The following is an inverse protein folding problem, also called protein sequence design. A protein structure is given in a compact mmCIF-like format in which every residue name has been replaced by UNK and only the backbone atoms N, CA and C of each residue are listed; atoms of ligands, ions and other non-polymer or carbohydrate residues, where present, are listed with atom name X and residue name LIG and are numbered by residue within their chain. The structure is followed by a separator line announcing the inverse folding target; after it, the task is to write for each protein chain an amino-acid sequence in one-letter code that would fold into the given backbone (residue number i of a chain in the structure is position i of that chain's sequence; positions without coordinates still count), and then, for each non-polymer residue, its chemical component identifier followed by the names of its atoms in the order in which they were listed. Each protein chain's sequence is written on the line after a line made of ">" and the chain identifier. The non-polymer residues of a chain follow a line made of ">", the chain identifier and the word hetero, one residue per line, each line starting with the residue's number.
data_IF_614473195178
#
_entry.id   IF_614473195178
#
_cell.length_a   1.000
_cell.length_b   1.000
_cell.length_c   1.000
_cell.angle_alpha   90.00
_cell.angle_beta   90.00
_cell.angle_gamma   90.00
#
_symmetry.space_group_name_H-M   'P 1'
#
loop_
_entity.id
_entity.type
_entity.pdbx_description
1 polymer ?
#
# COMPACT_ATOMS: atom_id res chain seq x y z
N UNK A 1 -15.00 -30.35 -10.70
CA UNK A 1 -16.02 -28.84 -11.12
C UNK A 1 -16.10 -28.77 -10.26
N UNK A 2 -15.54 -27.47 -10.12
CA UNK A 2 -16.25 -25.93 -8.89
C UNK A 2 -15.94 -25.10 -9.39
N UNK A 3 -17.34 -24.80 -10.37
CA UNK A 3 -17.95 -23.30 -10.51
C UNK A 3 -17.98 -22.37 -9.35
N UNK A 4 -16.51 -21.65 -9.15
CA UNK A 4 -17.15 -20.78 -8.25
C UNK A 4 -16.65 -19.29 -8.92
N UNK A 5 -18.07 -18.71 -8.83
CA UNK A 5 -18.64 -17.89 -9.69
C UNK A 5 -17.72 -16.34 -9.47
N UNK A 6 -16.54 -16.36 -10.14
CA UNK A 6 -16.05 -15.57 -10.56
C UNK A 6 -17.02 -13.91 -10.89
N UNK A 7 -17.63 -13.02 -9.44
CA UNK A 7 -17.38 -11.82 -10.23
C UNK A 7 -16.24 -10.86 -10.87
N UNK A 8 -17.23 -10.72 -12.22
CA UNK A 8 -15.69 -10.29 -13.05
C UNK A 8 -15.42 -8.94 -12.97
N UNK A 9 -14.19 -9.10 -11.99
CA UNK A 9 -13.47 -7.87 -12.04
C UNK A 9 -12.50 -7.58 -13.28
N UNK A 10 -13.49 -6.13 -12.82
CA UNK A 10 -13.37 -5.35 -14.49
C UNK A 10 -12.20 -4.16 -13.90
N UNK A 11 -11.03 -4.19 -15.38
CA UNK A 11 -9.95 -3.05 -15.00
C UNK A 11 -9.93 -2.06 -16.13
N UNK A 12 -9.62 -1.09 -15.90
CA UNK A 12 -9.64 0.15 -16.82
C UNK A 12 -8.11 0.73 -16.09
N UNK A 13 -7.37 0.79 -17.30
CA UNK A 13 -6.03 1.79 -17.22
C UNK A 13 -5.61 2.75 -18.60
N UNK A 14 -5.12 4.13 -17.78
CA UNK A 14 -4.80 4.83 -18.76
C UNK A 14 -3.52 5.60 -18.17
N UNK A 15 -2.87 6.44 -18.93
CA UNK A 15 -1.92 7.16 -18.67
C UNK A 15 -1.71 8.90 -18.63
N UNK A 16 -1.45 9.28 -17.95
CA UNK A 16 -1.21 10.62 -17.21
C UNK A 16 0.16 11.70 -17.67
N UNK A 17 -0.37 12.52 -18.18
CA UNK A 17 1.21 13.41 -18.30
C UNK A 17 1.31 14.62 -17.63
N UNK A 18 0.29 14.77 -16.19
CA UNK A 18 0.31 15.93 -15.37
C UNK A 18 -0.58 16.06 -14.14
N UNK A 19 -0.57 16.65 -12.74
CA UNK A 19 -1.14 16.17 -11.63
C UNK A 19 -2.46 16.43 -12.30
N UNK A 20 -3.01 17.69 -13.20
CA UNK A 20 -4.32 17.90 -13.49
C UNK A 20 -5.46 16.78 -14.01
N UNK A 21 -4.17 16.22 -15.07
CA UNK A 21 -4.80 15.07 -15.50
C UNK A 21 -4.76 13.46 -14.97
N UNK A 22 -4.06 13.50 -13.84
CA UNK A 22 -4.30 12.65 -12.59
C UNK A 22 -5.24 13.24 -11.52
N UNK A 23 -5.50 13.73 -11.17
CA UNK A 23 -6.79 14.54 -10.55
C UNK A 23 -7.87 14.19 -11.54
N UNK A 24 -8.00 14.33 -12.44
CA UNK A 24 -9.12 14.28 -13.80
C UNK A 24 -9.62 12.81 -13.97
N UNK A 25 -8.61 11.89 -13.87
CA UNK A 25 -8.72 10.49 -14.07
C UNK A 25 -9.28 9.74 -12.76
N UNK A 26 -8.72 10.03 -11.62
CA UNK A 26 -9.08 10.03 -10.00
C UNK A 26 -10.68 10.43 -10.35
N UNK A 27 -10.98 11.64 -10.23
CA UNK A 27 -12.60 12.23 -10.52
C UNK A 27 -13.45 11.41 -11.34
N UNK A 28 -13.21 10.89 -12.52
CA UNK A 28 -13.78 9.95 -13.42
C UNK A 28 -14.06 8.50 -13.09
N UNK A 29 -12.88 8.02 -12.26
CA UNK A 29 -13.15 6.55 -11.56
C UNK A 29 -14.43 6.63 -10.43
N UNK A 30 -13.82 7.80 -9.23
CA UNK A 30 -14.27 7.81 -8.27
C UNK A 30 -15.33 9.41 -8.24
N UNK A 31 -16.68 9.00 -8.93
CA UNK A 31 -17.20 10.75 -9.09
C UNK A 31 -17.62 10.93 -7.62
N UNK A 32 -17.20 12.04 -7.21
CA UNK A 32 -18.46 12.65 -5.86
C UNK A 32 -19.70 11.82 -5.60
N UNK A 33 -20.63 12.68 -6.38
CA UNK A 33 -22.20 12.22 -6.69
C UNK A 33 -22.10 10.67 -6.26
N UNK A 34 -22.87 10.27 -5.53
CA UNK A 34 -23.56 9.08 -4.70
C UNK A 34 -22.18 7.89 -4.52
N UNK A 35 -20.83 8.87 -4.08
CA UNK A 35 -19.60 7.85 -3.93
C UNK A 35 -20.13 7.17 -2.40
N UNK A 36 -20.55 8.34 -1.81
CA UNK A 36 -20.73 7.58 -0.22
C UNK A 36 -19.53 7.86 0.52
N UNK A 37 -18.52 7.04 0.48
CA UNK A 37 -17.06 7.42 1.37
C UNK A 37 -16.27 7.01 0.40
N UNK A 38 -14.71 7.82 0.66
CA UNK A 38 -13.52 7.49 0.11
C UNK A 38 -12.57 7.22 0.91
N UNK A 39 -12.01 6.22 1.08
CA UNK A 39 -10.44 6.08 1.70
C UNK A 39 -8.99 6.22 0.94
N UNK A 40 -8.48 6.65 1.08
CA UNK A 40 -7.04 7.55 0.16
C UNK A 40 -5.79 6.82 1.13
N UNK A 41 -5.37 5.93 0.29
CA UNK A 41 -3.62 5.77 1.00
C UNK A 41 -2.93 6.44 0.66
N UNK A 42 -2.18 7.39 1.23
CA UNK A 42 -0.76 8.17 0.71
C UNK A 42 0.00 8.51 1.79
N UNK A 43 0.90 9.23 2.00
CA UNK A 43 1.93 9.01 2.59
C UNK A 43 2.42 7.87 2.81
N UNK A 44 2.23 6.88 2.17
CA UNK A 44 3.40 5.50 2.50
C UNK A 44 5.03 6.05 2.52
N UNK A 45 5.08 5.59 3.35
CA UNK A 45 7.20 5.69 3.79
C UNK A 45 7.54 3.73 4.48
N UNK A 46 8.83 3.97 4.54
CA UNK A 46 9.61 3.08 4.81
C UNK A 46 9.98 3.59 5.87
N UNK A 47 10.47 2.34 6.93
CA UNK A 47 11.22 2.85 8.02
C UNK A 47 12.70 2.64 7.77
N UNK A 48 13.43 3.41 8.08
CA UNK A 48 15.19 3.30 8.24
C UNK A 48 15.58 3.32 9.75
N UNK A 49 16.78 2.73 9.63
CA UNK A 49 17.87 2.63 10.88
C UNK A 49 18.51 4.40 11.06
N UNK A 50 18.15 5.12 11.73
CA UNK A 50 19.28 5.88 11.98
C UNK A 50 20.86 5.31 13.04
N UNK A 51 21.64 5.38 12.26
CA UNK A 51 22.80 5.36 12.82
C UNK A 51 23.94 5.98 14.01
N UNK A 52 23.10 6.96 14.38
CA UNK A 52 23.44 7.71 15.02
C UNK A 52 22.62 7.46 16.74
N UNK A 53 21.19 6.94 16.48
CA UNK A 53 20.55 6.59 17.64
C UNK A 53 20.06 4.87 17.52
N UNK A 54 19.99 4.63 16.69
CA UNK A 54 20.25 2.94 16.48
C UNK A 54 18.73 2.86 16.74
N UNK A 55 18.17 3.28 16.30
CA UNK A 55 16.54 3.36 16.00
C UNK A 55 16.30 3.59 14.64
N UNK A 56 14.79 3.04 14.57
CA UNK A 56 13.72 3.27 13.66
C UNK A 56 13.16 4.39 13.46
N UNK A 57 13.47 5.42 12.04
CA UNK A 57 12.60 6.42 11.60
C UNK A 57 11.97 6.46 10.90
N UNK A 58 10.82 7.49 10.63
CA UNK A 58 9.86 7.47 9.28
C UNK A 58 11.37 7.68 7.78
N UNK A 59 10.86 7.29 6.82
CA UNK A 59 11.73 7.61 5.43
C UNK A 59 10.85 8.67 4.83
N UNK A 60 10.57 9.73 5.64
CA UNK A 60 10.64 11.06 4.93
C UNK A 60 11.50 12.44 5.19
N UNK A 61 11.90 13.12 3.62
CA UNK A 61 12.71 13.59 3.55
C UNK A 61 12.52 14.92 4.64
N UNK A 62 11.17 15.34 4.76
CA UNK A 62 11.14 16.67 5.38
C UNK A 62 11.41 16.10 6.92
N UNK A 63 11.65 14.70 7.27
CA UNK A 63 11.40 14.58 9.02
C UNK A 63 12.85 14.20 9.29
N UNK A 64 14.25 14.26 8.07
CA UNK A 64 15.43 14.24 8.44
C UNK A 64 16.04 15.36 8.54
N UNK A 65 16.47 15.16 9.94
CA UNK A 65 17.30 16.54 10.71
C UNK A 65 18.86 16.12 10.08
N UNK A 66 19.31 14.99 9.84
CA UNK A 66 20.83 14.81 9.56
C UNK A 66 20.68 14.63 7.79
N UNK A 67 21.87 15.57 7.18
CA UNK A 67 21.90 15.74 6.01
C UNK A 67 22.51 14.27 5.49
N UNK A 68 23.24 13.27 5.73
CA UNK A 68 23.28 12.09 5.46
C UNK A 68 22.33 11.20 5.04
N UNK A 69 21.23 10.95 6.01
CA UNK A 69 19.80 10.55 6.51
C UNK A 69 18.83 10.81 5.54
N UNK A 70 18.56 12.51 5.33
CA UNK A 70 18.00 13.29 4.06
C UNK A 70 18.84 12.76 2.85
N UNK A 71 19.75 13.02 2.22
CA UNK A 71 20.58 11.94 1.15
C UNK A 71 20.14 10.99 1.00
N UNK A 72 19.86 9.76 2.07
CA UNK A 72 19.70 8.22 1.73
C UNK A 72 18.07 8.15 1.33
N UNK A 73 17.36 8.66 2.47
CA UNK A 73 16.08 8.89 2.37
C UNK A 73 15.86 9.78 0.72
N UNK A 74 16.08 10.89 0.84
CA UNK A 74 15.95 11.17 -0.50
C UNK A 74 16.03 10.55 -1.97
N UNK A 75 17.36 10.21 -1.96
CA UNK A 75 17.04 9.08 -2.81
C UNK A 75 17.24 7.88 -3.37
N UNK A 76 16.06 6.88 -2.13
CA UNK A 76 15.97 6.13 -2.31
C UNK A 76 13.79 6.25 -2.70
N UNK A 77 13.54 7.66 -1.85
CA UNK A 77 11.92 7.44 -1.73
C UNK A 77 11.64 8.51 -2.40
N UNK A 78 12.56 10.23 -2.63
CA UNK A 78 12.48 11.67 -3.28
C UNK A 78 11.23 12.08 -2.48
N UNK A 79 10.32 12.78 -3.50
CA UNK A 79 8.90 13.54 -2.68
C UNK A 79 7.87 13.06 -2.25
N UNK A 80 8.33 11.40 -2.49
CA UNK A 80 6.82 11.06 -2.75
C UNK A 80 5.72 10.65 -1.86
N UNK A 81 5.82 10.46 -0.11
CA UNK A 81 5.71 10.52 0.91
C UNK A 81 5.05 11.71 1.52
N UNK A 82 5.65 12.71 1.50
CA UNK A 82 5.05 13.94 1.45
C UNK A 82 4.46 14.42 0.39
N UNK A 83 4.55 14.23 -0.79
CA UNK A 83 4.04 14.91 -2.44
C UNK A 83 2.51 13.84 -1.75
N UNK A 84 2.35 12.61 -1.88
CA UNK A 84 1.31 12.07 -1.70
C UNK A 84 0.19 12.24 -0.38
N UNK A 85 1.02 12.49 0.43
CA UNK A 85 0.00 13.17 1.64
C UNK A 85 -0.95 14.13 1.19
N UNK A 86 0.33 14.89 0.71
CA UNK A 86 -1.15 16.89 0.59
C UNK A 86 -1.64 16.54 -0.87
N UNK A 87 -1.20 15.48 -1.68
CA UNK A 87 -2.06 15.38 -2.58
C UNK A 87 -3.70 14.48 -2.30
N UNK A 88 -3.42 13.79 -0.93
CA UNK A 88 -4.50 13.19 -0.13
C UNK A 88 -5.16 14.02 -0.01
N UNK A 89 -4.91 15.13 1.11
CA UNK A 89 -5.61 16.06 1.95
C UNK A 89 -6.16 16.63 0.99
N UNK A 90 -5.56 17.36 -0.28
CA UNK A 90 -6.11 18.43 -1.36
C UNK A 90 -7.69 17.00 -2.00
N UNK A 91 -7.39 16.21 -2.10
CA UNK A 91 -8.50 15.16 -2.72
C UNK A 91 -9.44 15.35 -2.06
N UNK A 92 -9.10 14.78 -0.35
CA UNK A 92 -10.17 14.56 0.59
C UNK A 92 -11.24 16.08 0.84
N UNK A 93 -10.21 16.82 0.64
CA UNK A 93 -11.41 18.13 0.93
C UNK A 93 -11.87 18.44 -0.06
N UNK A 94 -11.68 18.63 -1.32
CA UNK A 94 -12.86 18.53 -2.53
C UNK A 94 -13.63 17.45 -2.48
N UNK A 95 -13.66 16.16 -1.92
CA UNK A 95 -14.75 15.55 -1.77
C UNK A 95 -15.55 15.51 -0.48
N UNK A 96 -14.95 16.31 0.56
CA UNK A 96 -15.78 16.61 1.74
C UNK A 96 -16.76 18.09 1.50
N UNK A 97 -16.25 18.42 0.70
CA UNK A 97 -17.52 19.68 -0.18
C UNK A 97 -18.71 19.05 -0.57
N UNK A 98 -18.18 17.49 -1.14
CA UNK A 98 -18.64 17.40 -1.92
C UNK A 98 -20.47 16.57 -1.55
N UNK A 99 -19.92 16.58 -0.24
CA UNK A 99 -20.52 15.61 0.99
C UNK A 99 -20.11 13.95 0.99
N UNK A 100 -19.04 13.52 0.61
CA UNK A 100 -18.26 12.38 0.65
C UNK A 100 -17.19 12.02 1.92
N UNK A 101 -17.57 10.86 2.85
CA UNK A 101 -16.93 10.76 3.76
C UNK A 101 -15.60 10.35 3.85
N UNK A 102 -14.46 10.88 3.94
CA UNK A 102 -12.77 10.97 3.58
C UNK A 102 -12.46 10.30 5.00
N UNK A 103 -11.47 9.07 4.56
CA UNK A 103 -10.56 8.81 5.41
C UNK A 103 -8.80 8.53 4.78
N UNK A 104 -7.91 9.33 5.55
CA UNK A 104 -6.56 8.44 5.08
C UNK A 104 -6.25 7.33 5.83
N UNK A 105 -5.56 6.69 4.44
CA UNK A 105 -4.68 5.43 4.88
C UNK A 105 -2.98 5.67 5.06
N UNK A 106 -2.56 5.20 6.13
CA UNK A 106 -1.28 5.31 6.21
C UNK A 106 -0.58 4.15 6.53
N UNK A 107 -0.16 3.87 5.43
CA UNK A 107 0.83 2.48 4.78
C UNK A 107 2.04 2.33 5.32
N UNK A 108 2.64 1.68 6.23
CA UNK A 108 4.27 1.92 6.80
C UNK A 108 5.00 0.41 6.33
N UNK A 109 5.87 0.88 5.62
CA UNK A 109 6.47 -0.37 5.14
C UNK A 109 7.97 -0.65 6.08
N UNK A 110 7.82 -1.84 7.34
CA UNK A 110 8.87 -1.54 8.22
C UNK A 110 9.55 -2.71 8.19
N UNK A 111 9.64 -3.19 6.86
CA UNK A 111 10.82 -4.34 7.28
C UNK A 111 11.30 -4.09 6.11
N UNK A 112 11.58 -3.35 4.76
CA UNK A 112 12.32 -3.31 3.89
C UNK A 112 13.99 -2.89 4.18
N UNK A 113 14.00 -2.12 5.04
CA UNK A 113 15.51 -1.27 5.63
C UNK A 113 15.33 -1.40 6.90
N UNK A 114 15.09 -2.10 7.58
CA UNK A 114 15.02 -2.45 9.13
C UNK A 114 16.42 -3.69 8.99
N UNK A 115 17.29 -3.35 9.87
CA UNK A 115 18.40 -4.27 9.92
C UNK A 115 18.36 -5.15 10.79
N UNK A 116 18.72 -6.44 10.96
CA UNK A 116 18.95 -7.75 12.06
C UNK A 116 20.39 -7.88 12.36
N UNK A 117 21.81 -7.19 12.17
CA UNK A 117 22.86 -7.14 12.49
C UNK A 117 23.19 -7.18 13.89
N UNK A 118 22.55 -5.99 14.51
CA UNK A 118 23.22 -5.95 16.18
C UNK A 118 21.98 -6.12 16.97
N UNK A 119 20.38 -6.18 16.37
CA UNK A 119 19.70 -6.41 17.29
C UNK A 119 18.23 -6.59 16.41
N UNK A 120 17.59 -8.05 16.67
CA UNK A 120 16.31 -8.28 16.03
C UNK A 120 15.30 -7.32 15.23
N UNK A 121 15.32 -7.62 14.23
CA UNK A 121 14.14 -6.54 13.21
C UNK A 121 13.02 -6.71 13.85
N UNK A 122 12.73 -7.77 15.20
CA UNK A 122 11.16 -7.40 15.23
C UNK A 122 11.16 -6.14 16.93
N UNK A 123 12.19 -6.27 17.72
CA UNK A 123 12.03 -5.38 18.77
C UNK A 123 12.50 -3.67 18.04
N UNK A 124 13.60 -3.83 17.26
CA UNK A 124 13.21 -2.57 16.45
C UNK A 124 12.06 -2.00 15.88
N UNK A 125 11.30 -2.79 15.00
CA UNK A 125 9.52 -2.54 15.28
C UNK A 125 8.33 -2.16 16.47
N UNK A 126 8.71 -3.30 17.23
CA UNK A 126 7.83 -3.09 18.36
C UNK A 126 8.39 -1.89 18.97
N UNK A 127 9.69 -1.58 19.31
CA UNK A 127 10.27 0.25 19.64
C UNK A 127 9.39 1.22 18.82
N UNK A 128 9.14 1.48 17.67
CA UNK A 128 9.05 2.20 16.87
C UNK A 128 7.19 2.20 16.74
N UNK A 129 6.95 1.09 17.12
CA UNK A 129 4.98 1.15 16.48
C UNK A 129 4.60 1.64 18.23
N UNK A 130 5.35 1.06 19.27
CA UNK A 130 5.10 1.59 20.49
C UNK A 130 5.39 3.06 20.76
N UNK A 131 6.44 3.79 20.53
CA UNK A 131 6.36 5.19 20.26
C UNK A 131 5.77 5.92 19.49
N UNK A 132 5.02 5.06 18.10
CA UNK A 132 4.70 5.89 17.07
C UNK A 132 3.17 6.62 17.37
N UNK A 133 3.28 7.60 18.21
CA UNK A 133 1.61 8.00 19.03
C UNK A 133 0.94 8.89 18.17
N UNK A 134 1.96 9.78 17.51
CA UNK A 134 1.68 10.75 16.83
C UNK A 134 2.32 11.18 15.44
N UNK A 135 1.43 11.05 14.23
CA UNK A 135 1.82 11.38 12.81
C UNK A 135 3.49 12.29 12.71
N UNK A 136 3.94 11.78 11.79
CA UNK A 136 5.26 12.88 11.35
C UNK A 136 4.82 14.05 11.47
N UNK A 137 5.86 14.88 11.69
CA UNK A 137 5.44 16.58 11.79
C UNK A 137 5.25 17.37 10.60
N UNK A 138 5.31 17.21 9.57
CA UNK A 138 5.44 17.59 8.28
C UNK A 138 3.34 17.16 8.09
N UNK A 139 3.47 15.98 8.63
CA UNK A 139 1.94 15.16 8.09
C UNK A 139 0.78 15.70 8.78
N UNK A 140 1.48 15.94 10.21
CA UNK A 140 0.75 16.60 11.17
C UNK A 140 0.41 18.27 10.87
N UNK A 141 1.32 18.91 10.39
CA UNK A 141 1.33 20.42 9.92
C UNK A 141 0.37 20.58 8.74
N UNK A 142 0.33 19.65 7.80
CA UNK A 142 -0.13 19.42 6.64
C UNK A 142 -1.81 19.59 6.75
N UNK A 143 -1.96 18.59 8.34
CA UNK A 143 -3.32 18.54 7.84
C UNK A 143 -3.98 19.69 8.93
N UNK A 144 -3.12 20.37 9.70
CA UNK A 144 -4.03 21.52 10.44
C UNK A 144 -3.67 22.87 9.24
N UNK A 145 -3.01 22.76 8.48
CA UNK A 145 -3.13 23.27 7.45
C UNK A 145 -4.55 23.37 6.20
N UNK A 146 -4.71 22.44 6.06
CA UNK A 146 -5.57 21.86 5.36
C UNK A 146 -7.24 22.05 6.55
N UNK A 147 -7.03 22.46 7.93
CA UNK A 147 -8.20 22.64 8.54
C UNK A 147 -8.69 21.10 8.99
N UNK A 148 -7.95 19.93 8.57
CA UNK A 148 -8.59 18.57 8.89
C UNK A 148 -7.79 17.45 10.17
N UNK A 149 -8.81 16.96 11.12
CA UNK A 149 -8.75 16.17 12.05
C UNK A 149 -7.91 15.46 11.93
N UNK A 150 -6.95 14.94 12.77
CA UNK A 150 -5.82 13.26 12.74
C UNK A 150 -6.95 12.43 12.90
N UNK A 151 -8.22 12.12 13.34
CA UNK A 151 -9.33 11.39 13.13
C UNK A 151 -9.68 10.92 12.00
N UNK A 152 -9.14 11.69 11.53
CA UNK A 152 -8.99 11.18 9.57
C UNK A 152 -8.70 10.24 9.47
N UNK A 153 -7.55 9.75 9.92
CA UNK A 153 -6.35 8.44 9.50
C UNK A 153 -7.44 7.57 10.31
N UNK A 154 -7.14 6.40 9.49
CA UNK A 154 -8.44 5.41 9.18
C UNK A 154 -7.18 4.20 10.51
N UNK A 155 -7.77 3.97 11.24
CA UNK A 155 -7.04 3.18 12.36
C UNK A 155 -6.84 1.55 11.63
N UNK A 156 -5.86 1.21 11.79
CA UNK A 156 -5.88 -0.79 11.31
C UNK A 156 -6.27 -1.72 12.86
N UNK A 157 -6.38 -2.36 12.33
CA UNK A 157 -6.91 -3.62 14.09
C UNK A 157 -5.44 -3.96 14.36
N UNK A 158 -4.05 -3.11 14.19
CA UNK A 158 -2.59 -3.05 14.49
C UNK A 158 -2.67 -2.31 15.51
N UNK A 159 -2.57 -0.98 14.59
CA UNK A 159 -2.38 0.19 15.29
C UNK A 159 -3.37 1.61 15.03
N UNK A 160 -3.03 2.64 15.55
CA UNK A 160 -4.52 3.42 15.44
C UNK A 160 -4.04 4.29 14.55
N UNK A 161 -2.50 4.83 14.12
CA UNK A 161 -2.31 5.44 13.37
C UNK A 161 -1.71 4.85 11.45
N UNK A 162 -1.77 3.65 11.79
CA UNK A 162 -1.00 3.02 10.32
C UNK A 162 -1.53 1.70 10.08
N UNK A 163 -1.22 1.14 9.30
CA UNK A 163 -1.34 -0.25 8.54
C UNK A 163 0.33 -0.47 8.61
N UNK A 164 0.28 -1.48 9.33
CA UNK A 164 2.05 -1.95 8.93
C UNK A 164 2.04 -2.60 8.47
N UNK A 165 3.71 -3.12 7.27
CA UNK A 165 2.71 -4.12 5.93
C UNK A 165 3.55 -5.21 6.85
N UNK A 166 4.25 -5.76 8.01
CA UNK A 166 4.42 -6.89 8.84
C UNK A 166 3.35 -7.76 8.87
N UNK A 167 2.91 -6.64 9.50
CA UNK A 167 1.49 -7.13 10.38
C UNK A 167 0.34 -7.55 9.08
N UNK A 168 0.26 -7.47 8.12
CA UNK A 168 -0.18 -7.21 7.05
C UNK A 168 -0.04 -8.10 6.15
N UNK A 169 1.47 -8.72 5.74
CA UNK A 169 2.66 -10.07 5.41
C UNK A 169 1.99 -11.10 6.11
N UNK A 170 2.09 -11.22 7.43
CA UNK A 170 2.23 -12.13 8.39
C UNK A 170 -0.09 -12.69 8.56
N UNK A 171 -0.63 -11.52 8.44
CA UNK A 171 -1.77 -11.89 7.89
C UNK A 171 -2.01 -12.84 6.67
N UNK A 172 -1.84 -12.50 5.21
CA UNK A 172 -1.72 -13.14 4.79
C UNK A 172 -1.52 -14.57 4.30
N UNK A 173 0.36 -14.77 5.05
CA UNK A 173 1.04 -15.79 5.05
C UNK A 173 -0.35 -16.92 5.53
N UNK A 174 -1.17 -16.55 6.56
CA UNK A 174 -1.96 -17.29 7.83
C UNK A 174 -3.31 -17.80 6.70
N UNK A 175 -3.65 -16.43 5.39
CA UNK A 175 -4.72 -16.71 5.29
C UNK A 175 -4.42 -17.55 3.95
N UNK A 176 -2.85 -18.17 3.30
CA UNK A 176 -2.65 -18.25 2.02
C UNK A 176 -2.77 -20.00 2.27
N UNK A 177 -2.40 -19.75 3.60
CA UNK A 177 -2.50 -21.26 4.07
C UNK A 177 -4.19 -22.28 4.17
N UNK A 178 -4.68 -21.23 4.62
CA UNK A 178 -6.19 -22.07 4.45
C UNK A 178 -6.65 -21.86 2.86
N UNK A 179 -6.19 -21.03 2.27
CA UNK A 179 -6.26 -20.98 0.99
C UNK A 179 -6.07 -21.85 0.07
N UNK A 180 -4.66 -22.37 0.20
CA UNK A 180 -4.44 -23.34 -0.46
C UNK A 180 -4.82 -24.89 0.25
N UNK A 181 -5.56 -25.28 1.46
CA UNK A 181 -6.55 -26.15 1.77
C UNK A 181 -7.94 -25.79 1.05
N UNK A 182 -8.74 -24.56 0.62
CA UNK A 182 -9.65 -24.76 0.06
C UNK A 182 -9.54 -24.90 -1.68
N UNK A 183 -8.28 -25.02 -1.91
CA UNK A 183 -7.72 -25.22 -3.32
C UNK A 183 -7.87 -23.63 -4.01
N UNK A 184 -8.25 -22.99 -3.54
CA UNK A 184 -8.06 -21.30 -4.11
C UNK A 184 -6.74 -20.69 -4.13
N UNK A 185 -5.55 -21.36 -3.88
CA UNK A 185 -4.29 -21.39 -4.55
C UNK A 185 -3.66 -22.14 -4.51
N UNK A 186 -2.75 -22.24 -5.08
CA UNK A 186 -1.72 -23.31 -5.43
C UNK A 186 -0.75 -23.48 -4.96
N UNK A 187 -0.32 -24.24 -4.20
CA UNK A 187 1.22 -24.95 -3.66
C UNK A 187 2.20 -25.79 -4.20
N UNK A 188 3.07 -25.24 -4.82
CA UNK A 188 4.05 -25.84 -5.46
C UNK A 188 5.65 -25.95 -4.96
N UNK A 189 6.15 -26.70 -4.79
CA UNK A 189 7.61 -27.06 -4.27
C UNK A 189 8.78 -27.18 -5.46
N UNK A 190 9.45 -26.38 -5.22
CA UNK A 190 10.77 -25.76 -6.31
C UNK A 190 11.60 -27.05 -6.43
N UNK A 191 12.11 -27.50 -7.26
CA UNK A 191 13.22 -28.88 -7.30
C UNK A 191 14.38 -28.38 -6.50
N UNK A 192 14.64 -26.97 -6.84
CA UNK A 192 16.48 -26.48 -6.10
C UNK A 192 16.24 -26.58 -4.46
N UNK A 193 16.31 -27.55 -4.23
CA UNK A 193 16.66 -27.99 -3.08
C UNK A 193 18.13 -27.34 -2.63
N UNK A 194 18.21 -26.51 -1.72
CA UNK A 194 19.12 -26.43 -1.08
C UNK A 194 20.09 -27.62 -0.45
N UNK A 195 21.28 -27.49 -0.16
CA UNK A 195 21.86 -28.64 0.65
C UNK A 195 21.47 -29.01 1.68
N UNK A 196 20.20 -28.03 2.26
CA UNK A 196 19.78 -28.46 3.26
C UNK A 196 18.13 -29.25 4.10
N UNK A 197 17.99 -29.45 2.16
CA UNK A 197 16.98 -30.57 2.23
C UNK A 197 16.09 -30.10 2.68
N UNK A 198 15.17 -28.40 2.81
CA UNK A 198 14.16 -27.78 2.32
C UNK A 198 14.13 -27.41 0.95
N UNK A 199 12.52 -28.10 1.21
CA UNK A 199 12.46 -27.96 -1.03
C UNK A 199 11.98 -26.47 -0.74
N UNK A 200 11.91 -25.49 -1.17
CA UNK A 200 11.31 -24.18 -1.33
C UNK A 200 10.17 -24.09 -2.04
N UNK A 201 9.22 -23.37 -1.38
CA UNK A 201 7.60 -23.27 -1.42
C UNK A 201 7.39 -22.29 -2.10
N UNK A 202 6.23 -22.21 -3.50
CA UNK A 202 5.76 -21.44 -3.97
C UNK A 202 4.35 -21.33 -3.53
N UNK A 203 3.94 -20.38 -3.43
CA UNK A 203 2.13 -19.90 -3.28
C UNK A 203 1.65 -19.51 -4.38
N UNK A 204 0.86 -19.73 -5.24
CA UNK A 204 0.68 -18.74 -6.47
C UNK A 204 -0.72 -18.82 -6.71
N UNK A 205 -1.40 -17.56 -7.05
CA UNK A 205 -2.54 -17.56 -7.46
C UNK A 205 -2.85 -17.75 -8.51
N UNK A 206 -3.82 -18.67 -9.14
CA UNK A 206 -3.70 -18.80 -10.91
C UNK A 206 -4.89 -18.16 -11.40
N UNK A 207 -4.79 -17.45 -12.17
CA UNK A 207 -6.04 -16.47 -12.63
C UNK A 207 -7.07 -17.38 -13.48
N UNK A 208 -7.99 -16.84 -14.07
CA UNK A 208 -9.11 -17.24 -15.47
C UNK A 208 -8.48 -17.81 -16.73
N UNK A 209 -7.43 -17.40 -17.02
CA UNK A 209 -6.59 -17.24 -18.28
C UNK A 209 -5.35 -18.51 -17.81
N UNK A 210 -5.27 -18.88 -16.71
CA UNK A 210 -4.26 -19.50 -16.04
C UNK A 210 -2.93 -19.56 -16.35
N UNK A 211 -2.55 -18.27 -15.26
CA UNK A 211 -1.44 -17.23 -15.27
C UNK A 211 -1.07 -17.53 -13.92
N UNK A 212 0.01 -17.80 -13.86
CA UNK A 212 0.27 -18.25 -12.39
C UNK A 212 0.79 -16.52 -11.48
N UNK A 213 0.15 -16.07 -10.77
CA UNK A 213 1.08 -15.06 -10.16
C UNK A 213 1.41 -15.05 -8.41
N UNK A 214 3.31 -15.69 -8.50
CA UNK A 214 3.75 -15.72 -7.61
C UNK A 214 3.22 -15.07 -6.15
N UNK A 215 2.43 -15.58 -5.10
CA UNK A 215 2.78 -14.80 -3.81
C UNK A 215 3.55 -14.86 -3.03
N UNK A 216 3.71 -16.22 -2.31
CA UNK A 216 4.95 -15.85 -1.31
C UNK A 216 5.89 -17.27 -2.67
N UNK A 217 7.13 -16.93 -2.30
CA UNK A 217 8.09 -17.66 -2.91
C UNK A 217 9.25 -17.73 -1.64
N UNK A 218 9.66 -19.08 -1.34
CA UNK A 218 10.50 -19.77 -0.29
C UNK A 218 10.25 -18.78 1.41
N UNK A 219 8.78 -18.72 1.35
CA UNK A 219 8.23 -18.14 2.86
C UNK A 219 8.14 -16.99 3.15
N UNK A 220 8.98 -15.93 1.79
CA UNK A 220 8.67 -14.71 1.94
C UNK A 220 7.91 -14.08 0.95
N UNK A 221 6.75 -13.57 1.50
CA UNK A 221 5.27 -12.75 0.62
C UNK A 221 6.07 -11.19 0.32
N UNK A 222 5.78 -10.84 -1.30
CA UNK A 222 5.90 -10.12 -1.81
C UNK A 222 4.78 -9.19 -1.68
N UNK A 223 5.05 -7.99 -1.67
CA UNK A 223 3.68 -6.46 -1.77
C UNK A 223 2.19 -6.73 -2.25
N UNK A 224 1.80 -7.83 -2.72
CA UNK A 224 0.61 -8.08 -3.33
C UNK A 224 -0.14 -8.85 -2.11
N UNK A 225 0.40 -9.25 -1.57
CA UNK A 225 -0.13 -10.21 -0.06
C UNK A 225 -0.30 -9.14 1.27
N UNK A 226 0.16 -8.30 1.08
CA UNK A 226 0.14 -6.97 1.83
C UNK A 226 -1.13 -6.24 1.54
N UNK A 227 -0.94 -5.69 0.25
CA UNK A 227 -2.09 -5.29 0.08
C UNK A 227 -3.41 -5.75 -0.15
N UNK A 228 -3.58 -7.30 -0.53
CA UNK A 228 -4.62 -7.95 -0.33
C UNK A 228 -5.32 -7.91 1.41
N UNK A 229 -4.82 -8.67 1.86
CA UNK A 229 -4.73 -7.83 3.51
C UNK A 229 -5.28 -6.79 3.42
N UNK A 230 -5.00 -5.41 3.14
CA UNK A 230 -5.24 -4.01 3.54
C UNK A 230 -6.53 -3.59 2.74
N UNK A 231 -6.71 -3.84 1.55
CA UNK A 231 -8.39 -4.06 1.15
C UNK A 231 -9.20 -4.45 1.52
N UNK A 232 -8.94 -5.78 2.22
CA UNK A 232 -9.73 -6.75 2.95
C UNK A 232 -10.39 -6.06 4.31
N UNK A 233 -9.19 -5.60 5.26
CA UNK A 233 -9.31 -4.86 6.33
C UNK A 233 -10.08 -3.48 5.86
N UNK A 234 -10.05 -2.85 4.99
CA UNK A 234 -10.27 -1.35 4.29
C UNK A 234 -12.08 -1.82 4.47
N UNK A 235 -12.58 -2.65 3.41
CA UNK A 235 -13.99 -3.62 3.48
C UNK A 235 -14.45 -4.11 4.26
N UNK A 236 -13.76 -4.52 5.11
CA UNK A 236 -14.59 -5.45 6.73
C UNK A 236 -14.69 -3.88 7.01
N UNK A 237 -13.84 -2.68 7.50
CA UNK A 237 -14.03 -1.56 8.07
C UNK A 237 -15.64 -1.02 7.52
N UNK A 238 -16.20 -1.22 6.37
CA UNK A 238 -16.89 -0.79 5.89
C UNK A 238 -17.12 0.28 4.14
N UNK A 239 -16.15 0.25 4.36
CA UNK A 239 -15.82 1.26 3.30
C UNK A 239 -15.44 0.34 1.73
N UNK A 240 -16.24 0.98 0.71
CA UNK A 240 -16.31 0.30 -0.58
C UNK A 240 -15.44 1.31 -1.66
N UNK A 241 -15.29 2.46 -1.72
CA UNK A 241 -14.63 3.57 -2.47
C UNK A 241 -12.83 3.70 -1.69
N UNK A 242 -11.69 3.10 -2.65
CA UNK A 242 -10.13 3.32 -2.10
C UNK A 242 -9.58 3.57 -3.56
N UNK A 243 -8.91 4.95 -3.03
CA UNK A 243 -7.58 5.11 -4.05
C UNK A 243 -6.49 5.16 -3.21
N UNK A 244 -5.04 4.35 -3.77
CA UNK A 244 -4.22 4.07 -3.92
C UNK A 244 -3.21 4.92 -4.15
N UNK A 245 -2.07 5.81 -4.18
CA UNK A 245 -0.62 5.89 -4.24
C UNK A 245 0.43 5.58 -4.27
N UNK A 246 0.81 4.63 -5.44
CA UNK A 246 1.58 3.48 -5.19
C UNK A 246 3.04 3.93 -5.91
N UNK A 247 4.33 3.60 -5.43
CA UNK A 247 5.27 3.98 -6.20
C UNK A 247 5.18 3.44 -7.62
N UNK A 248 6.16 3.23 -8.69
CA UNK A 248 5.97 3.36 -9.68
C UNK A 248 6.65 1.79 -10.09
N UNK A 249 7.44 1.56 -9.40
CA UNK A 249 8.55 0.05 -8.87
C UNK A 249 7.37 -1.09 -8.26
N UNK A 250 6.17 -0.44 -7.70
CA UNK A 250 5.17 -1.29 -6.99
C UNK A 250 4.03 -1.15 -7.83
N UNK A 251 3.29 -0.66 -8.70
CA UNK A 251 2.54 -1.03 -9.31
C UNK A 251 1.82 -2.39 -9.26
N UNK A 252 2.55 -2.82 -10.67
CA UNK A 252 2.28 -4.78 -10.71
C UNK A 252 2.30 -5.15 -9.43
N UNK A 253 2.47 -5.44 -8.62
CA UNK A 253 2.54 -6.07 -7.16
C UNK A 253 1.11 -5.42 -6.79
N UNK A 254 0.99 -4.58 -6.35
CA UNK A 254 -0.29 -3.50 -6.17
C UNK A 254 -1.24 -3.61 -6.71
N UNK A 255 -1.19 -3.82 -8.27
CA UNK A 255 -2.52 -4.30 -8.82
C UNK A 255 -2.71 -5.83 -8.69
N UNK A 256 -2.21 -6.45 -8.63
CA UNK A 256 -1.79 -8.05 -8.23
C UNK A 256 -2.63 -8.32 -7.28
N UNK A 257 -2.16 -7.59 -6.17
CA UNK A 257 -2.85 -7.71 -4.54
C UNK A 257 -4.25 -7.00 -4.59
N UNK A 258 -4.58 -6.66 -4.80
CA UNK A 258 -5.95 -5.63 -5.37
C UNK A 258 -6.91 -6.76 -5.94
N UNK A 259 -6.46 -7.16 -7.25
CA UNK A 259 -6.97 -8.19 -8.01
C UNK A 259 -7.34 -9.84 -7.09
N UNK A 260 -6.49 -9.96 -6.22
CA UNK A 260 -6.34 -11.29 -5.82
C UNK A 260 -7.53 -10.97 -4.04
N UNK A 261 -7.51 -9.63 -4.09
CA UNK A 261 -8.37 -9.38 -2.73
C UNK A 261 -10.21 -9.76 -3.51
N UNK A 262 -10.02 -8.76 -4.69
CA UNK A 262 -11.63 -8.85 -4.97
C UNK A 262 -12.22 -10.01 -5.78
N UNK A 263 -10.99 -10.84 -6.32
CA UNK A 263 -11.22 -12.36 -6.57
C UNK A 263 -11.38 -13.81 -5.46
N UNK A 264 -10.04 -13.70 -4.63
CA UNK A 264 -9.87 -14.54 -3.79
C UNK A 264 -11.33 -14.15 -2.38
N UNK A 265 -11.16 -12.91 -2.10
CA UNK A 265 -11.59 -13.14 -0.77
C UNK A 265 -13.11 -12.27 -1.00
N UNK A 266 -13.80 -12.02 -2.15
CA UNK A 266 -15.03 -11.78 -2.88
C UNK A 266 -15.31 -10.25 -1.99
N UNK A 267 -14.57 -9.38 -2.17
CA UNK A 267 -15.51 -7.97 -2.02
C UNK A 267 -16.23 -7.28 -2.51
N UNK A 268 -17.48 -7.56 -2.52
CA UNK A 268 -19.02 -6.88 -3.63
C UNK A 268 -18.57 -5.89 -3.28
N UNK A 269 -18.91 -4.80 -4.40
CA UNK A 269 -19.29 -3.16 -4.35
C UNK A 269 -17.66 -2.25 -4.40
N UNK A 270 -16.37 -3.42 -4.34
CA UNK A 270 -15.55 -2.78 -3.68
C UNK A 270 -14.28 -2.30 -5.44
N UNK A 271 -14.51 -1.01 -5.47
CA UNK A 271 -13.71 -0.06 -6.19
C UNK A 271 -12.52 0.13 -5.44
N UNK A 272 -11.43 -0.32 -6.30
CA UNK A 272 -10.38 0.67 -5.69
C UNK A 272 -9.22 1.40 -7.37
N UNK A 273 -8.89 2.44 -7.27
CA UNK A 273 -7.99 3.25 -8.03
C UNK A 273 -6.51 3.21 -7.69
N UNK A 274 -5.69 2.67 -8.22
CA UNK A 274 -4.20 2.82 -8.30
C UNK A 274 -3.89 4.02 -9.26
N UNK A 275 -2.90 5.04 -8.26
CA UNK A 275 -2.30 5.78 -9.18
C UNK A 275 -1.02 5.45 -8.50
N UNK A 276 0.22 5.70 -9.76
CA UNK A 276 1.31 5.48 -9.47
C UNK A 276 2.46 6.79 -9.77
N UNK A 277 1.84 8.10 -8.91
CA UNK A 277 3.08 9.58 -8.87
C UNK A 277 4.28 9.34 -8.44
N UNK A 278 4.86 8.58 -9.21
CA UNK A 278 6.40 8.44 -9.08
C UNK A 278 6.70 7.31 -7.87
N UNK A 279 8.25 7.63 -6.74
CA UNK A 279 8.44 7.01 -6.01
C UNK A 279 9.49 5.81 -6.13
N UNK A 280 10.77 6.15 -6.92
CA UNK A 280 11.98 5.54 -6.84
C UNK A 280 12.98 6.95 -6.84
N UNK A 281 12.73 7.72 -6.24
CA UNK A 281 13.71 9.30 -5.95
C UNK A 281 13.43 9.92 -6.84
N UNK A 282 12.22 10.25 -7.38
CA UNK A 282 11.95 11.58 -8.02
C UNK A 282 11.64 12.55 -6.88
N UNK A 283 12.59 14.14 -7.64
CA UNK A 283 12.33 15.16 -6.40
C UNK A 283 11.92 16.15 -6.60
N UNK A 284 10.96 16.22 -7.45
CA UNK A 284 9.90 17.18 -7.89
C UNK A 284 8.44 16.30 -8.56
N UNK A 285 7.50 17.14 -8.95
CA UNK A 285 6.18 16.52 -9.46
C UNK A 285 6.33 16.96 -11.27
N UNK A 286 7.37 17.60 -11.87
CA UNK A 286 8.21 17.45 -12.89
C UNK A 286 8.59 16.39 -13.49
N UNK A 287 9.46 15.95 -12.62
CA UNK A 287 10.29 14.62 -12.81
C UNK A 287 9.60 13.06 -12.50
N UNK A 288 8.18 13.18 -12.20
CA UNK A 288 7.05 12.23 -11.92
C UNK A 288 6.09 12.16 -13.03
N UNK A 289 6.12 13.49 -13.62
CA UNK A 289 5.13 13.47 -14.80
C UNK A 289 5.46 13.27 -16.62
N UNK A 290 6.76 13.47 -16.24
CA UNK A 290 7.44 13.75 -17.60
C UNK A 290 8.00 12.05 -17.75
N UNK A 291 7.77 11.14 -17.35
CA UNK A 291 7.14 9.76 -17.37
C UNK A 291 6.17 8.80 -18.05
N UNK A 292 5.13 9.96 -17.79
CA UNK A 292 3.70 9.04 -17.79
C UNK A 292 3.48 8.52 -16.32
N UNK A 293 2.38 8.88 -15.81
CA UNK A 293 1.39 8.30 -14.67
C UNK A 293 0.70 6.94 -14.98
N UNK A 294 0.91 6.12 -14.59
CA UNK A 294 -0.39 4.97 -14.74
C UNK A 294 -1.53 5.63 -13.38
N UNK A 295 -3.04 5.66 -14.17
CA UNK A 295 -3.98 5.38 -13.46
C UNK A 295 -4.88 3.79 -13.83
N UNK A 296 -5.25 3.06 -12.98
CA UNK A 296 -5.39 1.73 -13.12
C UNK A 296 -7.03 1.29 -12.05
N UNK A 297 -7.76 1.18 -12.73
CA UNK A 297 -8.92 1.13 -11.41
C UNK A 297 -9.60 -0.74 -11.61
N UNK A 298 -9.90 -1.32 -10.74
CA UNK A 298 -10.31 -2.34 -9.98
C UNK A 298 -11.80 -2.67 -9.68
N UNK A 299 -13.13 -2.87 -9.88
CA UNK A 299 -14.05 -3.16 -9.48
C UNK A 299 -14.99 -4.56 -9.49
N UNK A 300 -15.08 -4.81 -8.18
CA UNK A 300 -15.83 -6.22 -8.12
C UNK A 300 -17.66 -5.94 -8.20
#
# INVERSE_FOLDING_TARGET
>A
MNHAVTDRVTKTHRLVASEQELRDAIARELPASGLGDLVVMGGHFMLFEDEATGRLVPGVVEEQKDETMRRRVAGRVGIFPGYTWELSLDLLGEYAEAGVSGRLLLLINDWQYVPAHDRPAGELRAEFFEGFTTLPTSYEKALCDYGLPAELVLPSRKHQLAFPETWLKYRFQKAADRFVKQGLLEKRYLDSGDDTGRRDAEVAFVDADGNYRTLISCGITGCAGEITEMVSEVHKAGYRNLLIFAPGECLMPVQTGVDIALNLYGLPDMRVVIADPGGSGEMSTDDIYAKLVTVSTLRS
#
